data_IF_834143690769
#
_entry.id   IF_834143690769
#
_cell.length_a   1.000
_cell.length_b   1.000
_cell.length_c   1.000
_cell.angle_alpha   90.00
_cell.angle_beta   90.00
_cell.angle_gamma   90.00
#
_symmetry.space_group_name_H-M   'P 1'
#
loop_
_entity.id
_entity.type
_entity.pdbx_description
1 polymer ?
#
# COMPACT_ATOMS: atom_id res chain seq x y z
N UNK A 1 -18.51 -46.90 8.85
CA UNK A 1 -18.85 -45.83 8.71
C UNK A 1 -18.59 -44.99 10.02
N UNK A 2 -17.82 -45.44 11.07
CA UNK A 2 -17.29 -44.81 12.36
C UNK A 2 -15.82 -43.97 12.01
N UNK A 3 -15.09 -43.91 10.79
CA UNK A 3 -14.04 -42.85 10.13
C UNK A 3 -14.13 -41.36 10.31
N UNK A 4 -15.44 -41.07 9.69
CA UNK A 4 -15.47 -39.58 9.80
C UNK A 4 -15.26 -38.63 11.63
N UNK A 5 -16.47 -39.52 12.27
CA UNK A 5 -16.15 -38.75 13.75
C UNK A 5 -14.92 -38.88 14.34
N UNK A 6 -14.15 -39.82 13.64
CA UNK A 6 -13.10 -40.18 14.76
C UNK A 6 -12.20 -38.93 14.32
N UNK A 7 -12.08 -38.89 12.94
CA UNK A 7 -10.95 -37.27 12.50
C UNK A 7 -11.61 -36.46 12.67
N UNK A 8 -13.02 -35.69 12.81
CA UNK A 8 -13.67 -34.80 13.48
C UNK A 8 -13.53 -34.53 14.66
N UNK A 9 -12.89 -35.29 15.34
CA UNK A 9 -13.03 -35.05 16.81
C UNK A 9 -11.36 -35.45 17.84
N UNK A 10 -10.93 -36.34 16.88
CA UNK A 10 -9.41 -36.68 17.33
C UNK A 10 -8.07 -35.67 17.35
N UNK A 11 -7.71 -34.81 17.99
CA UNK A 11 -7.01 -33.99 18.09
C UNK A 11 -5.63 -34.52 17.88
N UNK A 12 -4.87 -33.85 16.41
CA UNK A 12 -3.13 -34.07 16.43
C UNK A 12 -2.68 -32.91 16.73
N UNK A 13 -2.02 -33.27 17.39
CA UNK A 13 -0.34 -32.57 18.52
C UNK A 13 -0.39 -30.66 17.54
N UNK A 14 -0.81 -30.31 16.82
CA UNK A 14 -0.51 -29.44 15.77
C UNK A 14 -1.27 -28.38 16.05
N UNK A 15 -2.47 -28.34 16.97
CA UNK A 15 -3.14 -27.16 16.80
C UNK A 15 -4.59 -27.57 17.51
N UNK A 16 -5.25 -26.44 17.85
CA UNK A 16 -6.31 -26.97 18.41
C UNK A 16 -7.69 -27.10 17.52
N UNK A 17 -7.29 -26.83 15.77
CA UNK A 17 -8.09 -27.06 14.50
C UNK A 17 -7.18 -27.76 13.40
N UNK A 18 -7.23 -28.70 12.56
CA UNK A 18 -6.85 -29.08 11.42
C UNK A 18 -6.73 -28.53 10.62
N UNK A 19 -6.31 -27.10 10.18
CA UNK A 19 -6.23 -26.29 8.88
C UNK A 19 -5.49 -26.91 7.90
N UNK A 20 -5.78 -26.51 6.75
CA UNK A 20 -4.79 -26.46 5.73
C UNK A 20 -3.41 -25.83 6.06
N UNK A 21 -2.30 -25.90 5.66
CA UNK A 21 -1.08 -24.83 5.72
C UNK A 21 -1.43 -24.08 4.59
N UNK A 22 -1.49 -22.47 5.07
CA UNK A 22 -1.46 -21.59 3.88
C UNK A 22 -0.03 -21.29 4.00
N UNK A 23 0.25 -20.78 3.03
CA UNK A 23 1.30 -19.54 2.74
C UNK A 23 1.46 -18.27 4.03
N UNK A 24 0.85 -18.30 4.73
CA UNK A 24 0.22 -17.05 5.27
C UNK A 24 -0.01 -18.05 7.12
N UNK A 25 0.71 -18.92 7.06
CA UNK A 25 0.63 -19.60 8.21
C UNK A 25 2.14 -20.24 8.81
N UNK A 26 3.06 -20.04 7.61
CA UNK A 26 4.79 -19.91 8.03
C UNK A 26 4.83 -19.11 8.61
N UNK A 27 6.05 -19.29 9.42
CA UNK A 27 7.22 -18.24 10.18
C UNK A 27 7.51 -17.35 9.28
N UNK A 28 7.58 -17.97 8.25
CA UNK A 28 8.20 -16.78 7.35
C UNK A 28 7.56 -16.59 5.59
N UNK A 29 6.79 -16.50 5.97
CA UNK A 29 5.72 -16.23 4.58
C UNK A 29 6.39 -15.25 2.96
N UNK A 30 6.80 -15.84 2.15
CA UNK A 30 7.23 -15.65 0.71
C UNK A 30 6.32 -14.34 0.27
N UNK A 31 6.80 -12.96 0.20
CA UNK A 31 6.53 -12.03 0.35
C UNK A 31 6.21 -10.76 1.00
N UNK A 32 6.40 -10.96 2.71
CA UNK A 32 6.52 -10.15 3.82
C UNK A 32 7.64 -9.13 3.82
N UNK A 33 8.44 -9.47 2.84
CA UNK A 33 9.78 -8.34 2.98
C UNK A 33 8.95 -6.77 2.47
N UNK A 34 9.61 -5.62 3.05
CA UNK A 34 9.77 -4.17 3.50
C UNK A 34 9.21 -4.14 1.98
N UNK A 35 10.25 -4.06 0.95
CA UNK A 35 10.20 -3.29 -0.66
C UNK A 35 10.18 -4.66 -1.55
N UNK A 36 9.61 -4.29 -2.82
CA UNK A 36 9.29 -5.55 -3.71
C UNK A 36 10.44 -5.04 -4.48
N UNK A 37 11.08 -4.27 -4.62
CA UNK A 37 11.99 -3.23 -5.84
C UNK A 37 13.47 -4.13 -5.29
N UNK A 38 14.71 -4.37 -6.06
CA UNK A 38 15.86 -5.15 -5.52
C UNK A 38 16.58 -3.95 -5.37
N UNK A 39 16.78 -3.02 -5.99
CA UNK A 39 17.66 -2.03 -5.42
C UNK A 39 17.23 -1.15 -4.35
N UNK A 40 15.94 -1.17 -3.70
CA UNK A 40 15.47 -0.52 -2.35
C UNK A 40 16.05 -1.33 -1.24
N UNK A 41 15.69 -2.58 -1.63
CA UNK A 41 16.06 -3.97 -0.51
C UNK A 41 17.59 -3.80 -0.26
N UNK A 42 18.41 -4.04 -1.38
CA UNK A 42 19.70 -3.70 -1.31
C UNK A 42 20.52 -2.50 -0.34
N UNK A 43 19.65 -1.33 -0.26
CA UNK A 43 19.35 0.03 0.51
C UNK A 43 19.31 -0.52 1.89
N UNK A 44 17.97 -1.27 2.21
CA UNK A 44 17.07 -1.48 3.02
C UNK A 44 18.14 -2.29 3.80
N UNK A 45 18.69 -3.56 3.51
CA UNK A 45 19.43 -3.95 3.71
C UNK A 45 20.98 -3.79 4.65
N UNK A 46 21.05 -2.76 4.13
CA UNK A 46 22.79 -1.65 4.50
C UNK A 46 22.51 -1.11 5.35
N UNK A 47 20.94 -0.55 5.85
CA UNK A 47 20.67 0.31 6.54
C UNK A 47 20.03 -0.42 7.84
N UNK A 48 19.40 -1.40 8.00
CA UNK A 48 18.85 -2.31 9.07
C UNK A 48 19.46 -3.76 8.72
N UNK A 49 21.09 -3.92 9.31
CA UNK A 49 21.39 -4.92 9.64
C UNK A 49 21.06 -6.22 10.63
N UNK A 50 19.87 -6.12 10.84
CA UNK A 50 19.18 -6.70 11.64
C UNK A 50 18.30 -7.84 10.85
N UNK A 51 18.47 -8.98 10.63
CA UNK A 51 18.05 -9.92 9.97
C UNK A 51 16.29 -10.47 10.27
N UNK A 52 15.51 -9.39 10.44
CA UNK A 52 14.47 -10.39 11.18
C UNK A 52 13.27 -9.87 9.72
N UNK A 53 12.94 -10.81 8.65
CA UNK A 53 12.19 -9.96 7.32
C UNK A 53 10.45 -10.07 7.71
N UNK A 54 10.45 -9.54 9.15
CA UNK A 54 9.11 -9.02 9.27
C UNK A 54 8.91 -7.80 9.47
N UNK A 55 7.55 -7.40 8.53
CA UNK A 55 7.30 -5.71 8.63
C UNK A 55 7.31 -5.80 10.00
N UNK A 56 8.24 -5.57 10.85
CA UNK A 56 7.73 -5.05 12.46
C UNK A 56 7.36 -3.33 12.81
N UNK A 57 6.62 -3.25 13.65
CA UNK A 57 6.27 -1.81 13.99
C UNK A 57 7.08 -0.52 13.15
N UNK A 58 8.26 -0.56 13.42
CA UNK A 58 9.48 0.28 13.14
C UNK A 58 9.50 0.29 11.71
N UNK A 59 9.30 -0.13 10.68
CA UNK A 59 9.41 -0.34 9.51
C UNK A 59 8.19 0.77 8.88
N UNK A 60 6.74 0.67 9.55
CA UNK A 60 6.01 1.63 8.95
C UNK A 60 6.04 2.75 9.89
N UNK A 61 6.93 2.56 11.11
CA UNK A 61 7.38 4.49 11.48
C UNK A 61 8.24 5.21 10.70
N UNK A 62 9.26 4.16 10.27
CA UNK A 62 10.08 4.75 9.14
C UNK A 62 9.26 5.48 7.57
N UNK A 63 8.54 4.24 7.37
CA UNK A 63 7.86 4.66 6.15
C UNK A 63 6.88 6.41 6.32
N UNK A 64 6.62 6.51 7.47
CA UNK A 64 5.53 7.23 8.15
C UNK A 64 6.39 8.86 8.09
N UNK A 65 7.80 8.37 8.91
CA UNK A 65 8.49 10.01 8.57
C UNK A 65 8.99 10.13 7.42
N UNK A 66 8.97 9.06 6.31
CA UNK A 66 9.94 9.29 4.79
C UNK A 66 8.63 10.28 4.17
N UNK A 67 7.39 10.02 4.52
CA UNK A 67 6.10 10.26 3.90
C UNK A 67 5.99 11.70 4.30
N UNK A 68 6.01 12.16 5.77
CA UNK A 68 5.90 13.36 6.38
C UNK A 68 6.96 14.42 5.81
N UNK A 69 8.26 13.66 5.53
CA UNK A 69 9.41 14.89 5.05
C UNK A 69 8.88 14.91 3.55
N UNK A 70 8.43 14.53 2.72
CA UNK A 70 7.60 14.46 1.54
C UNK A 70 6.88 15.63 1.29
N UNK A 71 5.60 15.15 2.62
CA UNK A 71 4.48 16.40 2.99
C UNK A 71 5.42 18.36 3.01
N UNK A 72 6.38 17.99 3.87
CA UNK A 72 7.11 19.05 4.57
C UNK A 72 7.89 19.11 3.46
N UNK A 73 7.99 18.98 2.58
CA UNK A 73 8.74 19.92 0.87
C UNK A 73 8.05 19.93 0.18
N UNK A 74 6.88 19.63 -0.24
CA UNK A 74 5.73 19.82 -0.64
C UNK A 74 5.24 21.26 -0.14
N UNK A 75 5.00 21.43 1.04
CA UNK A 75 4.65 22.44 1.64
C UNK A 75 5.67 24.08 1.27
N UNK A 76 7.11 23.91 1.82
CA UNK A 76 8.09 24.05 1.61
C UNK A 76 8.81 24.63 -0.26
N UNK A 77 8.06 23.89 -1.35
CA UNK A 77 8.11 24.05 -2.43
C UNK A 77 7.03 25.15 -2.73
N UNK A 78 5.79 25.08 -2.36
CA UNK A 78 4.68 25.61 -2.58
C UNK A 78 5.11 27.54 -2.44
N UNK A 79 5.85 27.45 -1.21
CA UNK A 79 6.03 29.04 -0.73
C UNK A 79 7.16 29.41 -2.15
N UNK A 80 7.94 28.72 -2.75
CA UNK A 80 9.33 29.08 -3.78
C UNK A 80 8.05 29.82 -4.73
N UNK A 81 7.85 30.68 -5.08
CA UNK A 81 7.29 31.46 -6.12
C UNK A 81 8.22 31.84 -7.56
N UNK A 82 9.54 31.61 -7.64
CA UNK A 82 10.36 30.62 -8.97
C UNK A 82 10.08 29.28 -9.73
N UNK A 83 9.03 29.00 -8.92
CA UNK A 83 9.00 27.63 -9.92
C UNK A 83 7.58 28.22 -10.59
N UNK A 84 6.90 28.90 -11.05
CA UNK A 84 5.88 29.45 -12.30
C UNK A 84 5.51 28.32 -12.38
N UNK A 85 5.36 28.22 -13.45
CA UNK A 85 4.51 27.26 -14.41
C UNK A 85 4.96 25.53 -14.34
N UNK A 86 5.35 25.09 -13.35
CA UNK A 86 6.41 23.69 -13.07
C UNK A 86 5.38 23.50 -12.00
N UNK A 87 5.56 24.27 -11.58
CA UNK A 87 4.77 24.32 -9.63
C UNK A 87 3.66 23.10 -9.66
N UNK A 88 2.74 23.58 -10.68
CA UNK A 88 1.42 22.53 -10.59
C UNK A 88 1.48 21.05 -11.14
N UNK A 89 2.53 20.63 -12.00
CA UNK A 89 3.06 19.09 -11.80
C UNK A 89 3.24 18.62 -11.12
N UNK A 90 4.46 19.23 -10.17
CA UNK A 90 5.34 18.72 -9.58
C UNK A 90 4.54 18.53 -7.91
N UNK A 91 4.04 19.32 -7.58
CA UNK A 91 2.78 19.51 -6.44
C UNK A 91 1.88 17.64 -6.87
N UNK A 92 1.56 17.72 -8.02
CA UNK A 92 0.76 16.63 -8.56
C UNK A 92 1.17 15.29 -8.57
N UNK A 93 2.51 15.55 -8.92
CA UNK A 93 3.52 14.14 -8.72
C UNK A 93 3.98 13.93 -7.68
N UNK A 94 4.16 15.11 -6.50
CA UNK A 94 4.80 14.55 -5.05
C UNK A 94 3.15 14.00 -4.43
N UNK A 95 2.10 14.61 -5.12
CA UNK A 95 0.80 14.29 -3.91
C UNK A 95 0.73 12.98 -4.26
N UNK A 96 1.26 12.42 -5.88
CA UNK A 96 0.17 11.17 -6.17
C UNK A 96 1.20 10.01 -5.60
N UNK A 97 2.52 10.37 -5.16
CA UNK A 97 3.52 9.80 -4.41
C UNK A 97 3.42 9.39 -3.33
N UNK A 98 3.12 10.37 -2.66
CA UNK A 98 2.30 10.45 -1.13
C UNK A 98 1.00 9.03 -1.00
N UNK A 99 0.09 9.60 -1.96
CA UNK A 99 -1.16 8.58 -2.10
C UNK A 99 -0.61 7.50 -2.60
N UNK A 100 0.25 6.98 -3.21
CA UNK A 100 0.53 6.05 -3.74
C UNK A 100 1.37 4.99 -2.43
N UNK A 101 2.26 5.57 -1.37
CA UNK A 101 2.91 5.61 -0.13
C UNK A 101 1.73 4.93 0.66
N UNK A 102 1.05 6.18 0.52
CA UNK A 102 -0.56 5.40 1.47
C UNK A 102 -0.77 4.06 1.60
N UNK A 103 -0.77 4.36 0.68
CA UNK A 103 -2.35 2.97 -0.31
C UNK A 103 -1.67 1.66 0.11
N UNK A 104 -0.35 1.61 -0.52
CA UNK A 104 0.77 0.31 -0.82
C UNK A 104 1.29 0.18 0.87
N UNK A 105 1.30 1.27 1.98
CA UNK A 105 1.96 0.27 3.01
C UNK A 105 1.19 0.83 4.20
N UNK A 106 0.18 1.91 4.39
CA UNK A 106 -1.02 1.94 6.23
C UNK A 106 -1.82 1.54 5.66
N UNK A 107 -2.20 1.64 4.54
CA UNK A 107 -3.86 0.76 3.68
C UNK A 107 -3.55 -0.77 3.09
N UNK A 108 -2.30 -1.40 3.80
CA UNK A 108 -1.72 -2.62 3.76
C UNK A 108 -2.16 -3.51 2.11
N UNK A 109 -2.40 -3.02 1.40
CA UNK A 109 -2.64 -3.10 -0.04
C UNK A 109 -1.47 -4.20 -0.67
N UNK A 110 -0.59 -4.28 -0.19
CA UNK A 110 0.89 -4.57 -1.07
C UNK A 110 0.84 -5.97 0.20
N UNK A 111 0.42 -6.11 1.31
CA UNK A 111 0.68 -7.26 2.53
C UNK A 111 -0.81 -8.09 2.19
N UNK A 112 -1.84 -7.68 2.09
CA UNK A 112 -3.33 -8.37 1.47
C UNK A 112 -3.27 -8.79 0.19
N UNK A 113 -4.73 -9.99 -0.09
CA UNK A 113 -4.83 -10.32 -1.50
C UNK A 113 -5.10 -9.51 -2.59
N UNK A 114 -4.75 -9.67 -3.61
CA UNK A 114 -4.74 -9.13 -4.87
C UNK A 114 -6.36 -8.61 -5.04
N UNK A 115 -7.20 -9.20 -4.69
CA UNK A 115 -8.65 -8.98 -4.76
C UNK A 115 -9.00 -7.46 -4.21
N UNK A 116 -8.19 -7.00 -2.93
CA UNK A 116 -8.12 -5.48 -2.14
C UNK A 116 -8.07 -4.63 -3.35
N UNK A 117 -6.96 -4.91 -3.97
CA UNK A 117 -5.99 -3.68 -4.83
C UNK A 117 -6.94 -3.49 -6.42
N UNK A 118 -7.61 -4.74 -6.45
CA UNK A 118 -8.34 -4.96 -7.70
C UNK A 118 -9.47 -3.97 -7.51
N UNK A 119 -9.90 -4.14 -6.33
CA UNK A 119 -11.07 -3.35 -5.97
C UNK A 119 -11.39 -2.07 -5.59
N UNK A 120 -9.89 -1.98 -4.84
CA UNK A 120 -9.58 -0.44 -4.67
C UNK A 120 -9.26 0.55 -6.03
N UNK A 121 -8.66 -0.16 -6.60
CA UNK A 121 -8.12 0.37 -7.98
C UNK A 121 -9.04 0.96 -9.12
N UNK A 122 -10.13 -0.12 -8.76
CA UNK A 122 -11.58 -0.32 -9.73
C UNK A 122 -12.12 1.06 -9.63
N UNK A 123 -12.48 1.48 -8.04
CA UNK A 123 -12.96 2.45 -7.21
C UNK A 123 -12.61 3.64 -7.82
N UNK A 124 -10.97 3.78 -7.31
CA UNK A 124 -10.47 4.83 -7.95
C UNK A 124 -10.50 5.23 -9.32
N UNK A 125 -10.49 4.59 -10.34
CA UNK A 125 -10.64 4.91 -11.85
C UNK A 125 -12.07 5.29 -11.73
N UNK A 126 -13.23 4.79 -11.09
CA UNK A 126 -14.88 4.88 -11.13
C UNK A 126 -14.63 5.81 -10.72
N UNK A 127 -14.09 6.64 -9.60
CA UNK A 127 -14.28 8.33 -8.86
C UNK A 127 -13.39 9.25 -9.85
N UNK A 128 -12.83 9.09 -10.37
CA UNK A 128 -11.55 10.01 -11.40
C UNK A 128 -12.27 9.80 -12.99
N UNK A 129 -13.16 8.84 -13.28
CA UNK A 129 -14.04 8.84 -14.37
C UNK A 129 -15.05 10.17 -14.09
N UNK A 130 -15.83 9.45 -12.70
CA UNK A 130 -17.37 10.38 -12.67
C UNK A 130 -15.95 11.93 -12.45
N UNK A 131 -15.37 12.16 -11.79
CA UNK A 131 -15.23 13.71 -11.56
C UNK A 131 -14.93 13.91 -13.26
N UNK A 132 -14.01 13.59 -13.93
CA UNK A 132 -13.51 14.06 -15.21
C UNK A 132 -15.10 14.30 -15.84
N UNK A 133 -15.66 13.34 -16.21
CA UNK A 133 -17.01 13.40 -16.66
C UNK A 133 -17.61 14.95 -16.45
N UNK A 134 -17.83 15.12 -14.76
CA UNK A 134 -18.49 16.11 -14.35
C UNK A 134 -17.60 17.62 -14.97
N UNK A 135 -16.33 17.45 -14.99
CA UNK A 135 -15.64 18.84 -15.39
C UNK A 135 -15.77 18.83 -17.42
N UNK A 136 -16.31 18.07 -17.78
CA UNK A 136 -16.24 17.58 -19.32
C UNK A 136 -18.10 18.49 -19.00
N UNK A 137 -18.36 17.92 -18.74
CA UNK A 137 -19.82 18.62 -18.51
C UNK A 137 -20.12 20.05 -18.35
N UNK A 138 -19.50 20.60 -17.53
CA UNK A 138 -19.41 21.96 -17.46
C UNK A 138 -18.62 22.59 -17.90
N UNK A 139 -17.89 22.00 -18.98
CA UNK A 139 -16.78 22.62 -19.94
C UNK A 139 -17.78 22.62 -21.20
N UNK A 140 -18.93 21.91 -21.22
CA UNK A 140 -19.60 21.29 -22.53
C UNK A 140 -21.13 21.95 -22.39
N UNK A 141 -21.67 21.81 -21.89
CA UNK A 141 -23.25 22.25 -21.09
C UNK A 141 -23.21 23.95 -20.46
N UNK A 142 -21.89 24.75 -21.06
CA UNK A 142 -22.21 26.26 -20.57
C UNK A 142 -22.54 26.34 -19.37
N UNK A 143 -21.96 26.37 -18.88
CA UNK A 143 -21.63 26.27 -16.65
C UNK A 143 -20.55 27.20 -16.82
N UNK A 144 -20.86 28.54 -17.05
CA UNK A 144 -19.89 29.34 -16.52
C UNK A 144 -19.16 29.26 -14.70
N UNK A 145 -18.21 29.42 -14.65
CA UNK A 145 -18.58 29.54 -13.05
C UNK A 145 -18.54 30.48 -12.38
#
# INVERSE_FOLDING_TARGET
MSNLWKILTTHKGNGWWNLPETPQSNTNPKNEGPISISWLKKLWNLLSHGGVDHAGPTFYTIVAVFLAIVTLLELWIYTVKTLGAWLNPLLFLLSALKFIGVVAFFMHLRFDHKYFTIIFTFCMILGISVFISLLLLWSFAGLKP
#
